data_IF_410697295332
#
_entry.id   IF_410697295332
#
_cell.length_a   1.000
_cell.length_b   1.000
_cell.length_c   1.000
_cell.angle_alpha   90.00
_cell.angle_beta   90.00
_cell.angle_gamma   90.00
#
_symmetry.space_group_name_H-M   'P 1'
#
loop_
_entity.id
_entity.type
_entity.pdbx_description
1 polymer ?
#
# COMPACT_ATOMS: atom_id res chain seq x y z
N UNK A 1 -4.54 -6.97 4.95
CA UNK A 1 -4.05 -6.54 3.46
C UNK A 1 -3.38 -5.02 4.02
N UNK A 2 -4.47 -3.97 3.90
CA UNK A 2 -4.03 -2.54 4.36
C UNK A 2 -2.84 -2.04 5.59
N UNK A 3 -3.14 -3.35 6.85
CA UNK A 3 -1.97 -3.17 7.89
C UNK A 3 -0.74 -3.57 7.13
N UNK A 4 -0.18 -4.24 6.36
CA UNK A 4 0.80 -4.92 5.53
C UNK A 4 1.07 -3.71 4.40
N UNK A 5 0.02 -2.88 3.46
CA UNK A 5 0.40 -2.46 2.91
C UNK A 5 0.53 -0.95 3.46
N UNK A 6 -0.06 -0.36 4.44
CA UNK A 6 0.48 0.86 5.46
C UNK A 6 1.89 0.64 6.02
N UNK A 7 2.42 -0.65 6.59
CA UNK A 7 3.86 -1.47 6.92
C UNK A 7 4.57 -0.77 5.74
N UNK A 8 4.58 -1.04 4.79
CA UNK A 8 5.60 -0.81 3.76
C UNK A 8 5.70 0.43 3.26
N UNK A 9 4.38 1.25 3.40
CA UNK A 9 4.46 2.95 2.49
C UNK A 9 4.28 3.73 3.79
N UNK A 10 4.05 3.43 5.12
CA UNK A 10 4.44 4.17 6.16
C UNK A 10 6.05 4.34 6.80
N UNK A 11 6.22 3.02 6.17
CA UNK A 11 7.92 3.20 7.05
C UNK A 11 8.98 4.06 6.26
N UNK A 12 9.99 3.56 5.54
CA UNK A 12 11.02 4.64 5.30
C UNK A 12 10.87 5.35 4.18
N UNK A 13 9.61 5.99 3.39
CA UNK A 13 9.11 6.44 2.19
C UNK A 13 9.24 7.95 2.91
N UNK A 14 8.50 8.38 3.76
CA UNK A 14 8.45 9.59 4.41
C UNK A 14 9.89 10.07 4.62
N UNK A 15 10.71 9.50 5.01
CA UNK A 15 12.16 10.15 5.66
C UNK A 15 12.65 10.50 4.49
N UNK A 16 12.74 10.23 3.29
CA UNK A 16 13.03 10.70 1.73
C UNK A 16 12.62 12.21 1.37
N UNK A 17 11.43 12.58 2.18
CA UNK A 17 10.41 13.82 1.71
C UNK A 17 11.04 14.98 2.96
N UNK A 18 11.40 14.35 3.96
CA UNK A 18 11.73 15.49 4.94
C UNK A 18 13.15 15.46 4.87
N UNK A 19 13.92 14.82 4.63
CA UNK A 19 15.45 15.03 4.60
C UNK A 19 15.99 16.08 3.92
N UNK A 20 16.84 16.74 5.26
CA UNK A 20 17.75 18.05 4.63
C UNK A 20 18.16 18.00 3.24
N UNK A 21 19.58 17.02 3.19
CA UNK A 21 19.99 16.49 2.36
C UNK A 21 19.81 15.20 1.46
N UNK A 22 20.08 15.06 0.72
CA UNK A 22 19.49 13.64 0.16
C UNK A 22 20.64 12.87 -1.05
N UNK A 23 20.83 11.73 -0.52
CA UNK A 23 22.01 11.66 -1.21
C UNK A 23 21.82 10.45 -1.67
N UNK A 24 22.15 9.93 -3.16
CA UNK A 24 22.11 8.99 -3.84
C UNK A 24 21.76 7.13 -2.80
N UNK A 25 23.04 7.26 -1.35
CA UNK A 25 23.31 6.08 -1.15
C UNK A 25 21.81 6.51 0.34
N UNK A 26 20.98 7.03 0.09
CA UNK A 26 20.31 7.27 0.94
C UNK A 26 18.32 6.53 0.47
N UNK A 27 18.77 7.04 -1.00
CA UNK A 27 17.54 6.63 -1.87
C UNK A 27 17.76 4.91 -2.11
N UNK A 28 18.97 4.82 -2.13
CA UNK A 28 19.24 2.81 -2.70
C UNK A 28 18.82 2.52 -1.11
N UNK A 29 19.50 2.90 -0.24
CA UNK A 29 18.91 2.01 1.29
C UNK A 29 17.74 2.02 1.91
N UNK A 30 16.85 3.35 1.46
CA UNK A 30 15.49 2.87 1.60
C UNK A 30 14.88 2.18 0.67
N UNK A 31 15.44 2.33 -0.27
CA UNK A 31 14.66 0.53 -1.34
C UNK A 31 15.04 -0.21 -1.09
N UNK A 32 16.24 -0.80 -0.41
CA UNK A 32 16.69 -1.99 -0.36
C UNK A 32 16.04 -2.29 1.21
N UNK A 33 15.67 -1.14 1.69
CA UNK A 33 14.79 -1.95 3.47
C UNK A 33 13.71 -2.03 2.78
N UNK A 34 12.75 -1.01 2.09
CA UNK A 34 11.02 -1.31 1.97
C UNK A 34 11.24 -2.40 0.83
N UNK A 35 11.89 -3.14 0.16
CA UNK A 35 12.04 -3.72 -0.94
C UNK A 35 12.39 -5.48 0.59
N UNK A 36 13.11 -5.51 1.18
CA UNK A 36 13.07 -6.28 2.40
C UNK A 36 12.35 -6.37 3.22
N UNK A 37 11.54 -5.61 4.18
CA UNK A 37 10.46 -5.19 4.58
C UNK A 37 9.07 -5.64 3.89
N UNK A 38 8.98 -5.57 2.75
CA UNK A 38 7.63 -6.05 1.72
C UNK A 38 7.96 -7.57 1.73
N UNK A 39 8.96 -8.16 1.32
CA UNK A 39 9.24 -9.59 1.17
C UNK A 39 8.72 -10.13 2.47
N UNK A 40 9.63 -9.57 3.76
CA UNK A 40 9.24 -10.31 4.88
C UNK A 40 7.74 -10.01 5.17
N UNK A 41 6.83 -9.18 4.96
CA UNK A 41 5.68 -9.44 5.31
C UNK A 41 5.09 -9.70 4.52
N UNK A 42 5.12 -10.31 3.37
CA UNK A 42 4.34 -11.10 1.92
C UNK A 42 4.54 -12.51 2.68
N UNK A 43 5.73 -12.72 3.12
CA UNK A 43 6.39 -14.08 3.35
C UNK A 43 5.24 -14.09 4.48
N UNK A 44 5.32 -13.38 5.63
CA UNK A 44 4.51 -13.78 7.37
C UNK A 44 2.67 -13.49 6.55
N UNK A 45 2.78 -13.21 5.72
CA UNK A 45 1.25 -13.22 5.13
C UNK A 45 0.46 -14.46 4.35
N UNK A 46 1.59 -14.83 3.66
CA UNK A 46 1.93 -15.95 2.65
C UNK A 46 1.52 -17.59 3.77
N UNK A 47 2.59 -17.53 4.75
CA UNK A 47 2.05 -18.23 5.79
C UNK A 47 1.04 -18.13 6.35
N UNK A 48 0.51 -16.77 6.83
CA UNK A 48 -0.74 -17.47 8.05
C UNK A 48 -2.16 -17.19 7.20
N UNK A 49 -1.65 -16.90 5.71
CA UNK A 49 -2.83 -17.76 4.98
C UNK A 49 -3.57 -18.45 5.00
N UNK A 50 -3.44 -19.62 5.43
CA UNK A 50 -4.20 -21.26 5.53
C UNK A 50 -4.61 -20.48 6.64
N UNK A 51 -4.45 -19.90 7.88
CA UNK A 51 -4.94 -19.68 9.05
C UNK A 51 -5.90 -19.00 9.39
N UNK A 52 -5.34 -17.48 8.43
CA UNK A 52 -6.69 -16.70 8.42
C UNK A 52 -7.57 -17.19 7.53
N UNK A 53 -7.74 -18.06 6.22
CA UNK A 53 -8.55 -18.87 6.03
C UNK A 53 -9.67 -19.19 6.80
N UNK A 54 -9.22 -20.32 7.67
CA UNK A 54 -9.48 -21.13 8.56
C UNK A 54 -10.43 -20.58 9.76
N UNK A 55 -9.55 -19.29 10.06
CA UNK A 55 -10.46 -18.16 11.12
C UNK A 55 -11.30 -18.02 10.83
N UNK A 56 -11.60 -17.43 9.27
CA UNK A 56 -13.15 -16.54 8.68
C UNK A 56 -13.71 -18.08 8.33
N UNK A 57 -13.41 -19.10 8.08
CA UNK A 57 -14.31 -20.38 7.48
C UNK A 57 -14.56 -19.96 5.99
N UNK A 58 -13.48 -19.29 5.30
CA UNK A 58 -13.37 -18.99 4.14
C UNK A 58 -12.74 -19.67 3.13
N UNK A 59 -12.14 -20.96 2.45
CA UNK A 59 -11.41 -21.50 2.02
C UNK A 59 -10.56 -20.55 0.45
N UNK A 60 -11.86 -19.40 0.14
CA UNK A 60 -10.79 -19.20 -1.23
C UNK A 60 -10.28 -17.62 -0.51
N UNK A 61 -9.98 -17.46 0.63
CA UNK A 61 -9.50 -16.12 1.02
C UNK A 61 -7.90 -16.53 1.33
N UNK A 62 -7.44 -18.29 1.61
CA UNK A 62 -6.02 -18.36 0.98
C UNK A 62 -5.83 -18.29 0.13
N UNK A 63 -6.36 -18.10 -1.25
CA UNK A 63 -5.79 -17.89 -2.75
C UNK A 63 -5.80 -16.21 -2.77
N UNK A 64 -7.13 -15.62 -2.26
CA UNK A 64 -6.76 -14.62 -2.17
C UNK A 64 -5.66 -13.37 -2.13
N UNK A 65 -5.66 -13.92 -0.52
CA UNK A 65 -4.78 -13.53 0.37
C UNK A 65 -2.88 -13.54 -0.27
N UNK A 66 -2.74 -14.28 -0.87
CA UNK A 66 -1.33 -15.29 -1.26
C UNK A 66 -1.04 -14.14 -2.94
N UNK A 67 -2.58 -14.42 -3.17
CA UNK A 67 -2.11 -13.27 -5.05
C UNK A 67 -2.24 -11.89 -4.11
N UNK A 68 -2.96 -11.41 -3.52
CA UNK A 68 -3.23 -10.20 -3.43
C UNK A 68 -2.64 -9.39 -2.55
N UNK A 69 -1.41 -9.94 -1.47
CA UNK A 69 -0.79 -10.31 -1.10
C UNK A 69 0.98 -9.09 -2.05
N UNK A 70 0.84 -9.84 -3.62
CA UNK A 70 1.99 -9.25 -4.52
C UNK A 70 1.84 -8.41 -4.06
N UNK A 71 0.64 -7.22 -4.08
CA UNK A 71 0.36 -5.93 -4.05
C UNK A 71 1.83 -5.30 -2.78
N UNK A 72 1.86 -5.85 -1.86
CA UNK A 72 3.20 -5.31 -1.07
C UNK A 72 4.18 -5.04 -1.44
N UNK A 73 4.80 -6.23 -2.18
CA UNK A 73 5.61 -6.54 -3.33
C UNK A 73 6.04 -5.24 -4.03
N UNK A 74 4.94 -4.85 -4.86
CA UNK A 74 4.75 -4.04 -6.30
C UNK A 74 5.00 -2.41 -5.68
N UNK A 75 4.44 -2.78 -3.92
CA UNK A 75 4.06 -1.02 -3.69
C UNK A 75 5.61 -0.67 -2.98
N UNK A 76 6.87 -1.40 -2.67
CA UNK A 76 7.78 -1.23 -2.36
C UNK A 76 9.21 -0.56 -3.86
N UNK A 77 8.18 -0.70 -4.89
CA UNK A 77 8.76 -0.46 -6.03
C UNK A 77 8.01 1.54 -6.20
N UNK A 78 6.87 1.02 -5.64
CA UNK A 78 6.22 2.28 -5.93
C UNK A 78 6.86 3.98 -5.41
N UNK A 79 7.03 3.47 -4.02
CA UNK A 79 6.68 4.26 -3.07
C UNK A 79 8.58 4.98 -2.76
N UNK A 80 9.42 4.83 -3.61
CA UNK A 80 10.50 5.34 -3.37
C UNK A 80 10.14 6.63 -4.41
N UNK A 81 9.80 6.17 -5.54
CA UNK A 81 9.80 7.27 -6.89
C UNK A 81 8.72 7.97 -6.29
N UNK A 82 7.66 7.36 -5.67
CA UNK A 82 6.51 8.26 -5.70
C UNK A 82 7.07 9.92 -4.28
N UNK A 83 7.80 9.16 -3.56
CA UNK A 83 8.35 9.89 -2.48
C UNK A 83 8.98 10.61 -2.90
N UNK A 84 10.65 10.70 -4.10
CA UNK A 84 10.77 11.95 -5.05
C UNK A 84 10.01 12.54 -5.63
N UNK A 85 9.45 12.01 -6.47
CA UNK A 85 8.11 13.02 -7.05
C UNK A 85 7.47 13.87 -6.20
N UNK A 86 6.81 13.28 -5.17
CA UNK A 86 6.06 14.50 -3.99
C UNK A 86 7.45 15.49 -3.50
N UNK A 87 8.87 15.25 -3.14
CA UNK A 87 9.63 15.94 -2.87
C UNK A 87 10.23 16.96 -3.73
N UNK A 88 10.28 16.71 -5.05
CA UNK A 88 10.65 17.48 -6.18
C UNK A 88 9.18 18.74 -6.43
N UNK A 89 8.15 18.62 -6.33
CA UNK A 89 6.60 19.03 -6.08
C UNK A 89 6.08 18.47 -7.86
N UNK A 90 6.58 17.30 -7.44
CA UNK A 90 5.89 16.81 -9.14
C UNK A 90 4.56 16.15 -9.48
N UNK A 91 3.80 17.32 -8.92
CA UNK A 91 2.64 16.84 -8.22
C UNK A 91 1.34 16.64 -9.76
N UNK A 92 1.59 17.31 -10.37
CA UNK A 92 0.62 17.14 -12.00
C UNK A 92 1.16 15.51 -12.58
N UNK A 93 2.59 14.96 -12.76
CA UNK A 93 2.78 13.61 -12.93
C UNK A 93 2.66 12.46 -12.37
N UNK A 94 2.02 12.75 -10.55
CA UNK A 94 1.57 11.75 -9.66
C UNK A 94 0.73 11.75 -10.20
N UNK A 95 -1.02 13.10 -10.21
CA UNK A 95 -2.35 12.76 -10.35
C UNK A 95 -1.99 11.85 -11.74
N UNK A 96 -1.07 12.77 -12.88
CA UNK A 96 -1.60 11.90 -14.46
C UNK A 96 -1.49 10.23 -14.01
N UNK A 97 -0.43 9.89 -13.65
CA UNK A 97 0.00 8.73 -13.35
C UNK A 97 -0.85 8.03 -12.80
N UNK A 98 -1.55 8.69 -11.27
CA UNK A 98 -2.27 7.98 -10.68
C UNK A 98 -4.03 7.84 -11.23
N UNK A 99 -4.21 8.97 -12.04
CA UNK A 99 -5.59 9.03 -12.63
C UNK A 99 -5.90 7.80 -13.87
N UNK A 100 -4.32 7.66 -14.82
CA UNK A 100 -4.25 6.79 -15.96
C UNK A 100 -4.45 5.49 -15.23
N UNK A 101 -3.57 4.64 -14.21
CA UNK A 101 -3.07 3.76 -13.82
C UNK A 101 -4.53 3.40 -12.75
N UNK A 102 -5.46 4.07 -12.57
CA UNK A 102 -7.08 3.85 -11.98
C UNK A 102 -7.76 3.58 -13.05
N UNK A 103 -7.97 4.46 -14.30
CA UNK A 103 -8.72 3.79 -15.32
C UNK A 103 -8.20 2.49 -16.01
N UNK A 104 -7.18 2.20 -16.07
CA UNK A 104 -6.45 1.37 -16.56
C UNK A 104 -6.56 -0.67 -15.73
N UNK A 105 -6.43 0.04 -14.42
CA UNK A 105 -6.55 -0.74 -13.88
C UNK A 105 -8.41 -1.15 -13.31
N UNK A 106 -9.28 -0.32 -13.11
CA UNK A 106 -10.35 -0.80 -12.97
C UNK A 106 -11.46 -1.16 -14.05
N UNK A 107 -10.74 -0.80 -15.12
CA UNK A 107 -11.05 -1.33 -16.98
C UNK A 107 -11.13 -2.66 -16.80
N UNK A 108 -9.65 -3.30 -16.32
CA UNK A 108 -9.51 -4.66 -16.33
C UNK A 108 -10.14 -5.25 -15.22
N UNK A 109 -10.31 -4.52 -14.43
CA UNK A 109 -11.70 -5.24 -13.15
C UNK A 109 -12.82 -5.53 -13.39
N UNK A 110 -13.67 -4.70 -14.55
CA UNK A 110 -15.16 -4.59 -15.00
C UNK A 110 -15.13 -5.25 -16.07
N UNK A 111 -13.47 -5.57 -16.73
CA UNK A 111 -14.12 -6.64 -18.03
C UNK A 111 -14.10 -8.01 -17.57
N UNK A 112 -13.14 -8.13 -16.17
CA UNK A 112 -12.79 -9.87 -15.83
C UNK A 112 -14.71 -9.93 -14.73
N UNK A 113 -15.08 -8.50 -14.18
CA UNK A 113 -16.25 -8.64 -13.73
C UNK A 113 -17.52 -9.31 -14.74
N UNK A 114 -17.13 -8.69 -15.92
CA UNK A 114 -18.05 -9.10 -16.84
C UNK A 114 -18.04 -11.08 -17.39
N UNK A 115 -17.16 -11.19 -17.37
CA UNK A 115 -16.50 -12.47 -17.58
C UNK A 115 -16.97 -13.58 -16.65
N UNK A 116 -17.31 -13.20 -15.30
CA UNK A 116 -17.89 -14.14 -14.60
C UNK A 116 -16.62 -14.31 -13.11
N UNK A 117 -15.73 -13.26 -13.22
CA UNK A 117 -14.35 -13.99 -12.63
C UNK A 117 -14.79 -13.86 -10.97
N UNK A 118 -16.01 -13.53 -10.85
CA UNK A 118 -15.75 -13.04 -9.14
C UNK A 118 -15.05 -12.50 -8.16
N UNK A 119 -14.39 -12.46 -7.41
CA UNK A 119 -13.94 -12.16 -6.48
C UNK A 119 -12.64 -11.94 -7.26
N UNK A 120 -12.06 -12.77 -8.44
CA UNK A 120 -10.72 -12.77 -8.74
C UNK A 120 -10.54 -11.34 -9.53
N UNK A 121 -11.99 -10.66 -10.00
CA UNK A 121 -11.97 -9.45 -11.03
C UNK A 121 -11.31 -8.07 -9.84
N UNK A 122 -11.84 -8.17 -8.81
CA UNK A 122 -11.31 -7.06 -7.57
C UNK A 122 -9.62 -7.26 -7.59
N UNK A 123 -9.04 -8.45 -7.10
CA UNK A 123 -8.29 -9.03 -7.19
C UNK A 123 -6.77 -8.49 -8.33
N UNK A 124 -7.20 -8.95 -9.21
CA UNK A 124 -6.63 -8.31 -10.70
C UNK A 124 -6.76 -6.69 -10.78
N UNK A 125 -7.99 -6.39 -10.77
CA UNK A 125 -7.76 -5.02 -10.37
C UNK A 125 -7.00 -4.14 -9.85
N UNK A 126 -6.97 -4.52 -8.45
CA UNK A 126 -6.21 -3.90 -7.46
C UNK A 126 -4.64 -4.41 -8.40
N UNK A 127 -4.44 -5.36 -8.30
CA UNK A 127 -2.98 -5.52 -8.76
C UNK A 127 -2.43 -4.54 -10.00
N UNK A 128 -3.22 -4.74 -11.11
CA UNK A 128 -3.02 -4.13 -11.96
C UNK A 128 -2.72 -2.62 -11.91
N UNK A 129 -3.49 -2.09 -11.05
CA UNK A 129 -3.47 -0.58 -10.72
C UNK A 129 -1.97 -0.25 -10.01
N UNK A 130 -1.97 -0.75 -9.22
CA UNK A 130 -0.10 -0.90 -8.51
C UNK A 130 0.79 -0.95 -9.76
N UNK A 131 0.48 -1.98 -10.37
CA UNK A 131 1.52 -2.20 -11.60
C UNK A 131 1.77 -1.29 -12.63
N UNK A 132 0.65 -0.77 -12.45
CA UNK A 132 0.55 0.45 -13.61
C UNK A 132 1.31 1.69 -13.53
N UNK A 133 0.84 1.89 -11.95
CA UNK A 133 1.48 3.60 -11.04
C UNK A 133 2.88 2.26 -10.86
N UNK A 134 3.41 1.75 -10.48
CA UNK A 134 5.05 1.40 -10.84
C UNK A 134 5.56 1.75 -12.68
N UNK A 135 5.13 0.98 -12.78
CA UNK A 135 5.50 1.39 -15.28
C UNK A 135 5.11 3.07 -14.91
N UNK A 136 4.23 3.43 -14.84
CA UNK A 136 3.92 5.00 -15.00
C UNK A 136 5.12 6.08 -13.65
N UNK A 137 5.07 5.57 -12.65
CA UNK A 137 6.76 6.17 -12.13
C UNK A 137 7.79 5.74 -12.64
N UNK A 138 8.24 4.46 -13.09
CA UNK A 138 9.31 4.11 -13.55
C UNK A 138 9.77 4.65 -14.53
N UNK A 139 8.78 4.93 -15.51
CA UNK A 139 8.93 5.41 -16.99
C UNK A 139 9.39 6.94 -17.41
N UNK A 140 8.81 7.90 -16.08
CA UNK A 140 8.88 8.95 -16.07
C UNK A 140 10.00 9.62 -15.46
N UNK A 141 10.71 8.50 -14.45
CA UNK A 141 11.97 9.08 -13.56
C UNK A 141 13.00 9.12 -14.31
N UNK A 142 14.16 9.84 -13.69
CA UNK A 142 15.51 10.11 -14.31
C UNK A 142 16.68 9.43 -13.06
N UNK A 143 15.68 8.75 -12.30
CA UNK A 143 16.56 8.34 -11.05
C UNK A 143 16.20 7.00 -10.63
N UNK A 144 17.02 5.48 -10.80
CA UNK A 144 16.77 4.56 -10.68
C UNK A 144 17.70 4.06 -9.51
N UNK A 145 16.94 3.53 -8.49
CA UNK A 145 17.47 2.88 -6.91
C UNK A 145 18.10 1.97 -7.69
N UNK A 146 19.34 1.14 -6.89
CA UNK A 146 20.26 0.42 -7.19
C UNK A 146 20.22 -0.21 -5.48
N UNK A 147 20.31 -1.54 -5.77
CA UNK A 147 20.37 -2.28 -4.28
C UNK A 147 21.36 -2.02 -3.45
N UNK A 148 21.61 -1.39 -2.26
CA UNK A 148 22.89 -1.33 -1.56
C UNK A 148 22.17 -0.53 -0.36
N UNK A 149 22.81 -0.99 0.73
CA UNK A 149 22.87 -0.19 2.23
C UNK A 149 23.74 0.69 2.57
N UNK A 150 23.74 1.39 3.33
CA UNK A 150 24.61 2.30 3.68
C UNK A 150 24.42 2.59 5.37
N UNK A 151 25.17 2.23 5.99
CA UNK A 151 25.21 2.13 7.79
C UNK A 151 24.84 3.60 8.26
N UNK A 152 25.69 4.58 7.22
CA UNK A 152 25.20 5.58 7.72
C UNK A 152 23.93 6.19 7.51
N UNK A 153 23.35 6.28 6.20
CA UNK A 153 21.67 6.30 6.10
C UNK A 153 20.79 5.54 6.91
N UNK A 154 21.54 4.18 7.43
CA UNK A 154 20.51 3.69 8.20
C UNK A 154 20.42 4.09 9.68
N UNK A 155 21.56 4.14 10.12
CA UNK A 155 21.51 5.51 11.55
C UNK A 155 20.70 6.99 11.27
N UNK A 156 20.89 7.11 10.09
CA UNK A 156 20.17 8.75 10.26
C UNK A 156 18.46 8.24 9.79
N UNK A 157 18.17 7.79 9.16
CA UNK A 157 16.59 7.42 8.63
C UNK A 157 15.81 6.51 9.60
N UNK A 158 16.66 5.66 10.38
CA UNK A 158 15.52 4.41 10.92
C UNK A 158 14.98 4.99 12.48
N UNK A 159 15.59 6.35 13.36
CA UNK A 159 14.99 6.65 14.59
C UNK A 159 14.07 7.06 14.10
N UNK A 160 13.52 8.26 12.72
CA UNK A 160 12.66 8.92 12.44
C UNK A 160 11.34 7.97 12.20
N UNK A 161 11.63 6.99 11.16
CA UNK A 161 11.11 6.61 10.65
C UNK A 161 10.15 5.10 11.55
N UNK A 162 11.13 5.04 12.59
CA UNK A 162 10.49 3.68 13.51
C UNK A 162 9.27 4.15 14.01
N UNK A 163 9.66 5.35 14.73
CA UNK A 163 8.39 6.07 15.80
C UNK A 163 7.15 6.38 14.64
N UNK A 164 7.44 6.89 13.49
CA UNK A 164 6.12 7.08 12.67
C UNK A 164 5.46 5.52 12.38
N UNK A 165 6.60 4.54 11.91
CA UNK A 165 5.71 3.44 11.74
C UNK A 165 4.81 2.53 12.90
N UNK A 166 5.88 2.58 14.25
CA UNK A 166 4.89 2.35 14.68
C UNK A 166 3.36 2.95 15.24
N UNK A 167 3.38 4.25 15.10
CA UNK A 167 2.13 5.61 15.60
C UNK A 167 1.38 4.89 14.34
N UNK A 168 1.79 4.48 13.07
CA UNK A 168 1.16 4.22 12.26
C UNK A 168 0.30 2.80 12.32
N UNK A 169 1.42 1.93 12.88
CA UNK A 169 0.63 0.54 12.87
C UNK A 169 -0.55 0.49 14.02
N UNK A 170 -0.24 1.12 15.26
CA UNK A 170 -1.52 1.83 16.38
C UNK A 170 -2.52 2.25 15.84
N UNK A 171 -2.90 3.40 15.10
CA UNK A 171 -3.76 3.71 14.57
C UNK A 171 -4.49 3.12 13.29
N UNK A 172 -3.44 2.20 12.74
CA UNK A 172 -4.49 0.68 11.74
C UNK A 172 -4.90 -0.02 12.23
N UNK A 173 -4.52 -0.20 13.66
CA UNK A 173 -5.30 -1.63 14.94
C UNK A 173 -6.19 -1.18 14.62
N UNK A 174 -6.75 0.43 15.21
CA UNK A 174 -7.68 0.98 15.86
C UNK A 174 -8.57 1.27 14.63
N UNK A 175 -8.56 1.74 13.55
CA UNK A 175 -9.33 1.41 12.05
C UNK A 175 -9.85 0.29 11.98
N UNK A 176 -9.37 -1.02 11.71
CA UNK A 176 -9.63 -2.11 11.24
C UNK A 176 -9.96 -2.50 12.13
N UNK A 177 -9.93 -2.69 13.67
CA UNK A 177 -10.06 -3.72 14.56
C UNK A 177 -11.52 -3.84 14.42
N UNK A 178 -12.00 -2.78 14.28
CA UNK A 178 -13.56 -3.50 14.97
C UNK A 178 -14.51 -4.31 13.29
N UNK A 179 -13.70 -3.73 12.19
CA UNK A 179 -13.79 -4.61 11.14
C UNK A 179 -13.55 -5.86 10.86
N UNK A 180 -12.68 -6.41 11.92
CA UNK A 180 -12.04 -7.70 12.33
C UNK A 180 -12.62 -8.47 12.81
N UNK A 181 -13.68 -7.99 14.05
CA UNK A 181 -14.83 -8.13 15.16
C UNK A 181 -15.56 -8.71 14.33
N UNK A 182 -16.11 -7.56 13.36
CA UNK A 182 -17.25 -7.85 12.52
C UNK A 182 -17.52 -9.05 11.28
N UNK A 183 -16.35 -9.26 11.48
CA UNK A 183 -16.07 -10.00 9.83
C UNK A 183 -15.73 -11.48 10.61
N UNK A 184 -15.87 -11.40 11.58
CA UNK A 184 -15.79 -12.70 12.24
C UNK A 184 -17.28 -12.82 12.90
N UNK A 185 -17.82 -12.02 13.71
CA UNK A 185 -19.13 -12.40 14.44
C UNK A 185 -20.30 -12.44 13.46
N UNK A 186 -20.21 -11.69 11.91
CA UNK A 186 -21.91 -11.64 11.03
C UNK A 186 -21.04 -12.15 9.68
N UNK A 187 -22.16 -11.68 8.89
CA UNK A 187 -21.63 -12.69 7.70
C UNK A 187 -21.33 -11.32 6.73
N UNK A 188 -20.89 -11.94 5.60
CA UNK A 188 -19.67 -11.64 4.74
C UNK A 188 -20.63 -10.20 3.92
N UNK A 189 -22.24 -10.12 4.09
CA UNK A 189 -22.77 -9.16 3.12
C UNK A 189 -22.89 -7.98 4.09
N UNK A 190 -23.17 -8.65 5.65
CA UNK A 190 -23.23 -7.14 6.88
C UNK A 190 -22.28 -6.69 6.77
N UNK A 191 -20.57 -7.05 6.82
CA UNK A 191 -19.51 -6.70 6.58
C UNK A 191 -19.13 -5.76 5.31
N UNK A 192 -19.72 -6.07 4.39
CA UNK A 192 -19.73 -5.26 3.02
C UNK A 192 -20.25 -3.99 3.22
N UNK A 193 -21.78 -4.03 3.47
CA UNK A 193 -22.70 -2.82 4.06
C UNK A 193 -21.98 -2.17 5.06
N UNK A 194 -21.33 -2.25 6.01
CA UNK A 194 -20.37 -1.73 7.19
C UNK A 194 -19.35 -0.83 5.91
N UNK A 195 -18.74 -1.67 5.86
CA UNK A 195 -17.38 -1.10 4.71
C UNK A 195 -17.77 0.25 3.99
N UNK A 196 -18.76 -0.26 3.41
CA UNK A 196 -19.02 0.84 2.01
C UNK A 196 -20.03 1.99 3.06
N UNK A 197 -20.42 1.88 3.79
CA UNK A 197 -20.94 2.77 5.16
C UNK A 197 -19.94 3.80 5.53
N UNK A 198 -18.45 3.14 6.00
CA UNK A 198 -17.63 3.76 6.73
C UNK A 198 -17.00 4.86 5.17
N UNK A 199 -17.13 3.65 3.98
CA UNK A 199 -16.09 4.62 3.18
C UNK A 199 -17.14 6.07 2.71
N UNK A 200 -18.13 6.16 2.57
CA UNK A 200 -19.22 6.95 2.21
C UNK A 200 -18.80 8.18 3.51
N UNK A 201 -18.70 7.72 4.85
CA UNK A 201 -18.70 8.71 5.66
C UNK A 201 -17.23 9.21 6.05
N UNK A 202 -16.52 8.45 5.29
CA UNK A 202 -15.08 9.35 5.50
C UNK A 202 -14.93 10.16 4.37
N UNK A 203 -15.26 10.53 2.92
CA UNK A 203 -15.58 11.19 1.74
C UNK A 203 -15.86 12.83 2.38
N UNK A 204 -16.57 13.01 3.11
CA UNK A 204 -16.93 14.13 4.10
C UNK A 204 -15.72 14.75 5.10
N UNK A 205 -15.58 13.58 5.95
CA UNK A 205 -14.89 13.77 6.93
C UNK A 205 -13.55 14.13 6.28
N UNK A 206 -13.07 13.56 5.62
CA UNK A 206 -11.09 14.00 4.75
C UNK A 206 -11.59 15.15 3.95
N UNK A 207 -12.35 15.89 3.14
CA UNK A 207 -12.72 16.97 2.63
C UNK A 207 -12.53 18.27 3.87
N UNK A 208 -13.51 17.56 5.02
CA UNK A 208 -13.24 19.18 5.95
C UNK A 208 -11.47 18.71 6.55
N UNK A 209 -10.90 17.66 6.69
CA UNK A 209 -9.73 17.64 7.41
C UNK A 209 -8.59 18.63 6.62
N UNK A 210 -8.41 18.02 5.12
CA UNK A 210 -7.92 18.65 4.43
C UNK A 210 -7.74 20.06 3.64
N UNK A 211 -8.83 20.47 4.25
CA UNK A 211 -9.23 22.43 4.81
C UNK A 211 -8.89 22.97 5.92
N UNK A 212 -8.98 22.41 6.90
CA UNK A 212 -8.61 22.19 8.18
C UNK A 212 -7.11 22.37 8.55
N UNK A 213 -6.26 22.01 7.53
CA UNK A 213 -5.11 21.73 7.82
C UNK A 213 -4.74 22.64 6.84
N UNK A 214 -4.73 23.65 6.02
CA UNK A 214 -4.09 24.60 5.32
C UNK A 214 -4.27 25.52 6.06
#
# INVERSE_FOLDING_TARGET
>A
ISIGYTTVIAGFGQSLVQARELVREDINTVFTINLLLSLVVYAALYCSAPAIASFYGEPILKKVLRVLGLQLVICAFLIVQYNLALRRSQLRRLCIVAITSNILGYTIGVVLAGNGAGVWSLVFATLSLYLFQVIGLWMTTSEYPTIGISKNSFKKLVPYSGFIYLATLVNQAYIHGLSMILGKRFSATTLGYYTQANKLQMVPSQAIQDVGYQ
#
